data_IF_558957297505
#
_entry.id   IF_558957297505
#
_cell.length_a   1.000
_cell.length_b   1.000
_cell.length_c   1.000
_cell.angle_alpha   90.00
_cell.angle_beta   90.00
_cell.angle_gamma   90.00
#
_symmetry.space_group_name_H-M   'P 1'
#
loop_
_entity.id
_entity.type
_entity.pdbx_description
1 polymer ?
#
# COMPACT_ATOMS: atom_id res chain seq x y z
N UNK A 1 -12.08 -1.08 -0.37
CA UNK A 1 -12.68 0.03 1.02
C UNK A 1 -13.08 -1.49 2.11
N UNK A 2 -12.31 -1.98 2.98
CA UNK A 2 -12.66 -2.58 4.30
C UNK A 2 -12.85 -2.06 5.49
N UNK A 3 -14.29 -1.48 5.84
CA UNK A 3 -15.01 -1.27 7.14
C UNK A 3 -14.33 -2.61 7.73
N UNK A 4 -13.25 -2.26 8.63
CA UNK A 4 -13.72 -3.17 10.11
C UNK A 4 -15.26 -2.92 10.69
N UNK A 5 -16.14 -4.58 10.80
CA UNK A 5 -17.00 -4.56 11.34
C UNK A 5 -17.38 -4.39 12.40
N UNK A 6 -16.20 -4.11 13.61
CA UNK A 6 -16.89 -3.60 14.64
C UNK A 6 -16.70 -1.66 14.50
N UNK A 7 -15.95 -1.31 13.04
CA UNK A 7 -16.01 0.22 13.34
C UNK A 7 -17.41 0.93 12.77
N UNK A 8 -18.18 -0.04 11.45
CA UNK A 8 -19.12 0.36 11.01
C UNK A 8 -20.30 0.02 12.34
N UNK A 9 -20.29 -1.09 13.35
CA UNK A 9 -21.57 -1.73 14.08
C UNK A 9 -21.11 0.00 15.54
N UNK A 10 -20.20 0.51 15.67
CA UNK A 10 -19.86 1.78 16.77
C UNK A 10 -20.68 3.00 15.91
N UNK A 11 -20.26 3.25 14.65
CA UNK A 11 -20.92 4.21 13.82
C UNK A 11 -22.19 4.03 13.53
N UNK A 12 -22.86 3.48 13.51
CA UNK A 12 -24.18 2.82 13.29
C UNK A 12 -24.56 3.68 14.80
N UNK A 13 -24.07 2.91 15.90
CA UNK A 13 -25.39 3.08 17.19
C UNK A 13 -24.69 4.64 17.38
N UNK A 14 -23.25 5.14 16.90
CA UNK A 14 -23.14 6.34 17.12
C UNK A 14 -24.45 7.41 16.61
N UNK A 15 -24.92 6.69 15.37
CA UNK A 15 -25.88 7.99 14.23
C UNK A 15 -26.87 7.81 15.00
N UNK A 16 -27.78 6.46 15.28
CA UNK A 16 -29.07 6.31 15.37
C UNK A 16 -29.04 6.11 17.07
N UNK A 17 -28.43 6.18 18.18
CA UNK A 17 -28.53 5.52 19.41
C UNK A 17 -28.04 7.06 20.34
N UNK A 18 -27.85 7.99 20.25
CA UNK A 18 -27.41 8.75 20.94
C UNK A 18 -28.60 8.71 22.62
N UNK A 19 -27.99 8.42 23.05
CA UNK A 19 -28.49 8.21 24.38
C UNK A 19 -28.28 9.95 24.70
N UNK A 20 -29.34 10.48 25.46
CA UNK A 20 -29.23 12.00 25.80
C UNK A 20 -28.49 11.91 27.42
N UNK A 21 -28.22 10.76 28.08
CA UNK A 21 -27.75 10.83 29.40
C UNK A 21 -26.18 10.68 29.31
N UNK A 22 -25.59 10.34 28.17
CA UNK A 22 -24.17 10.45 28.56
C UNK A 22 -23.43 11.65 28.39
N UNK A 23 -22.74 11.78 28.70
CA UNK A 23 -21.93 13.22 29.49
C UNK A 23 -20.74 13.28 28.58
N UNK A 24 -20.26 12.14 27.65
CA UNK A 24 -19.23 12.06 27.21
C UNK A 24 -19.89 11.23 25.46
N UNK A 25 -19.86 12.84 24.11
CA UNK A 25 -19.92 12.45 23.10
C UNK A 25 -19.04 11.33 22.82
N UNK A 26 -19.93 10.35 21.83
CA UNK A 26 -18.94 9.14 21.47
C UNK A 26 -18.11 9.27 20.33
N UNK A 27 -18.71 10.36 19.86
CA UNK A 27 -17.83 11.20 18.34
C UNK A 27 -16.31 11.40 18.58
N UNK A 28 -16.18 11.82 20.30
CA UNK A 28 -15.10 11.86 20.56
C UNK A 28 -14.19 10.40 21.03
N UNK A 29 -14.69 9.64 20.86
CA UNK A 29 -14.38 8.27 21.23
C UNK A 29 -13.89 8.41 19.71
N UNK A 30 -14.71 8.36 18.88
CA UNK A 30 -14.40 8.11 17.47
C UNK A 30 -13.36 9.01 16.73
N UNK A 31 -13.10 10.07 16.81
CA UNK A 31 -12.11 11.37 16.63
C UNK A 31 -10.67 10.84 17.59
N UNK A 32 -10.76 10.51 18.75
CA UNK A 32 -9.49 9.95 19.51
C UNK A 32 -9.00 9.13 18.72
N UNK A 33 -9.87 7.69 18.71
CA UNK A 33 -9.34 6.40 17.57
C UNK A 33 -8.93 6.99 16.57
N UNK A 34 -9.39 7.81 15.88
CA UNK A 34 -8.93 8.45 14.84
C UNK A 34 -7.55 9.24 14.14
N UNK A 35 -7.65 9.74 15.54
CA UNK A 35 -6.44 10.70 16.48
C UNK A 35 -5.28 9.73 16.83
N UNK A 36 -5.26 8.74 16.91
CA UNK A 36 -3.81 7.90 17.41
C UNK A 36 -2.60 8.21 16.74
N UNK A 37 -1.65 8.19 17.75
CA UNK A 37 -0.40 9.09 16.98
C UNK A 37 0.28 7.72 15.52
N UNK A 38 -0.15 6.74 15.67
CA UNK A 38 -0.26 5.73 14.28
C UNK A 38 -0.47 6.01 13.09
N UNK A 39 -1.91 6.45 12.97
CA UNK A 39 -2.71 7.35 12.05
C UNK A 39 -1.97 8.41 11.52
N UNK A 40 -1.89 9.20 12.65
CA UNK A 40 -0.92 10.38 12.63
C UNK A 40 0.74 10.53 11.49
N UNK A 41 1.17 9.50 11.53
CA UNK A 41 2.08 9.30 11.44
C UNK A 41 1.87 8.54 9.68
N UNK A 42 1.44 7.67 9.15
CA UNK A 42 0.86 7.20 8.31
C UNK A 42 0.35 8.53 7.49
N UNK A 43 -0.44 9.24 7.91
CA UNK A 43 -1.64 10.70 7.02
C UNK A 43 0.22 11.56 6.95
N UNK A 44 1.39 11.79 7.73
CA UNK A 44 2.56 12.50 7.89
C UNK A 44 3.24 11.60 6.48
N UNK A 45 3.54 10.66 6.71
CA UNK A 45 4.52 10.02 5.76
C UNK A 45 3.44 9.57 4.05
N UNK A 46 2.55 9.77 4.11
CA UNK A 46 1.45 9.61 2.78
C UNK A 46 1.56 10.70 2.02
N UNK A 47 1.61 12.14 3.16
CA UNK A 47 1.45 13.65 2.40
C UNK A 47 2.61 13.81 1.87
N UNK A 48 3.95 13.53 2.61
CA UNK A 48 5.38 14.30 1.70
C UNK A 48 5.60 13.11 0.82
N UNK A 49 5.25 12.15 0.46
CA UNK A 49 5.41 11.84 -0.69
C UNK A 49 4.42 11.40 -1.76
N UNK A 50 3.14 12.24 -1.65
CA UNK A 50 2.44 12.85 -2.48
C UNK A 50 3.13 14.28 -2.95
N UNK A 51 3.73 14.76 -2.13
CA UNK A 51 4.21 16.24 -1.99
C UNK A 51 5.51 16.52 -3.08
N UNK A 52 6.39 14.97 -2.87
CA UNK A 52 7.22 14.46 -3.42
C UNK A 52 7.12 14.15 -5.09
N UNK A 53 5.71 13.65 -5.30
CA UNK A 53 5.76 13.04 -6.52
C UNK A 53 4.90 14.46 -7.27
N UNK A 54 4.31 14.95 -6.54
CA UNK A 54 4.00 16.58 -7.42
C UNK A 54 4.95 17.52 -7.53
N UNK A 55 5.96 17.29 -7.24
CA UNK A 55 7.39 17.87 -7.95
C UNK A 55 7.81 17.44 -8.84
N UNK A 56 7.44 16.64 -9.52
CA UNK A 56 7.67 15.99 -11.16
C UNK A 56 6.51 16.77 -11.53
N UNK A 57 6.72 17.87 -12.80
CA UNK A 57 6.11 18.08 -13.76
C UNK A 57 5.28 17.16 -14.54
N UNK A 58 5.67 16.18 -14.67
CA UNK A 58 4.92 15.16 -15.81
C UNK A 58 4.23 13.96 -15.10
N UNK A 59 4.15 13.77 -13.60
CA UNK A 59 4.00 13.42 -13.06
C UNK A 59 2.06 12.42 -13.43
N UNK A 60 1.38 13.23 -13.74
CA UNK A 60 0.25 12.97 -14.50
C UNK A 60 0.22 11.43 -15.72
N UNK A 61 1.91 11.41 -16.67
CA UNK A 61 1.75 10.94 -17.19
C UNK A 61 2.84 9.52 -17.28
N UNK A 62 2.90 9.45 -16.15
CA UNK A 62 3.58 8.32 -15.09
C UNK A 62 3.15 7.65 -14.69
N UNK A 63 3.76 6.33 -14.44
CA UNK A 63 2.93 4.97 -13.68
C UNK A 63 3.56 4.87 -12.27
N UNK A 64 2.90 5.03 -11.43
CA UNK A 64 3.11 4.50 -10.35
C UNK A 64 2.92 2.86 -9.45
N UNK A 65 3.66 2.08 -9.35
CA UNK A 65 3.60 0.57 -8.45
C UNK A 65 3.30 1.05 -7.18
N UNK A 66 2.63 0.42 -6.82
CA UNK A 66 2.64 0.62 -4.53
C UNK A 66 1.03 -0.67 -4.85
N UNK A 67 1.00 -0.74 -3.49
CA UNK A 67 -0.44 -1.14 -2.28
C UNK A 67 -1.43 0.21 -2.70
N UNK A 68 -1.09 0.86 -2.82
CA UNK A 68 -2.44 1.96 -2.56
C UNK A 68 -2.29 2.73 -3.74
N UNK A 69 -3.30 2.42 -4.44
CA UNK A 69 -3.83 3.34 -5.67
C UNK A 69 -4.37 5.07 -5.07
N UNK A 70 -4.32 5.20 -3.59
CA UNK A 70 -4.41 6.90 -3.40
C UNK A 70 -3.05 7.68 -3.85
N UNK A 71 -2.22 7.12 -3.79
CA UNK A 71 -0.84 7.49 -4.75
C UNK A 71 -1.26 8.54 -6.17
N UNK A 72 -1.58 7.83 -7.16
CA UNK A 72 -2.10 7.78 -8.06
C UNK A 72 -3.23 8.99 -8.41
N UNK A 73 -4.47 8.47 -7.38
CA UNK A 73 -5.52 9.45 -7.27
C UNK A 73 -5.04 10.94 -7.37
N UNK A 74 -4.24 11.26 -5.94
CA UNK A 74 -3.78 12.24 -5.72
C UNK A 74 -2.37 13.13 -7.12
N UNK A 75 -2.27 12.23 -7.73
CA UNK A 75 -1.24 13.22 -8.50
C UNK A 75 -1.43 12.82 -10.43
N UNK A 76 -2.84 12.14 -10.39
CA UNK A 76 -3.68 11.72 -11.68
C UNK A 76 -2.42 11.16 -12.56
N UNK A 77 -1.73 9.91 -12.03
CA UNK A 77 -0.72 9.16 -12.54
C UNK A 77 -1.59 7.97 -12.90
N UNK A 78 -1.07 6.78 -13.92
CA UNK A 78 -1.86 5.78 -13.69
C UNK A 78 -1.22 4.58 -12.91
N UNK A 79 -2.01 3.72 -12.64
CA UNK A 79 -1.14 2.96 -11.18
C UNK A 79 -1.75 1.47 -11.80
N UNK A 80 -0.30 0.81 -10.86
CA UNK A 80 -0.06 -0.54 -11.38
C UNK A 80 -0.32 -1.09 -9.65
N UNK A 81 -1.54 -2.06 -9.90
CA UNK A 81 -1.09 -2.84 -7.98
C UNK A 81 -0.49 -3.44 -7.64
N UNK A 82 -0.04 -3.53 -6.87
CA UNK A 82 0.95 -4.90 -6.36
C UNK A 82 0.75 -4.71 -5.03
N UNK A 83 0.43 -6.21 -4.33
CA UNK A 83 1.25 -6.83 -2.93
C UNK A 83 2.78 -7.03 -2.46
N UNK A 84 3.40 -7.17 -3.07
CA UNK A 84 4.28 -7.14 -2.73
C UNK A 84 4.92 -8.50 -2.12
N UNK A 85 3.92 -9.85 -2.72
CA UNK A 85 3.64 -10.99 -2.68
C UNK A 85 4.29 -11.88 -4.00
N UNK A 86 3.84 -11.44 -4.88
CA UNK A 86 4.07 -11.75 -6.06
C UNK A 86 5.65 -12.03 -6.53
N UNK A 87 5.61 -13.08 -7.93
CA UNK A 87 6.91 -13.50 -8.07
C UNK A 87 7.56 -14.55 -7.22
N UNK A 88 8.93 -14.50 -7.25
CA UNK A 88 9.34 -16.00 -6.63
C UNK A 88 10.41 -15.32 -5.93
N UNK A 89 10.72 -16.43 -5.12
CA UNK A 89 12.19 -16.19 -4.23
C UNK A 89 13.64 -16.05 -4.44
N UNK A 90 13.71 -15.94 -5.90
CA UNK A 90 15.18 -15.93 -6.58
C UNK A 90 14.73 -14.85 -7.72
N UNK A 91 13.89 -13.36 -7.62
CA UNK A 91 13.55 -12.56 -8.05
C UNK A 91 14.43 -11.76 -8.00
N UNK A 92 14.98 -10.69 -8.86
CA UNK A 92 15.73 -9.59 -8.47
C UNK A 92 14.34 -8.63 -8.49
N UNK A 93 14.74 -7.00 -7.81
CA UNK A 93 13.99 -5.99 -7.82
C UNK A 93 13.56 -5.81 -9.37
N UNK A 94 14.53 -5.63 -10.12
CA UNK A 94 14.46 -5.97 -11.43
C UNK A 94 13.19 -6.69 -12.03
N UNK A 95 13.12 -8.24 -11.96
CA UNK A 95 12.30 -9.03 -12.04
C UNK A 95 10.96 -8.88 -11.74
N UNK A 96 10.71 -8.15 -10.34
CA UNK A 96 9.38 -7.86 -9.82
C UNK A 96 8.87 -6.97 -10.68
N UNK A 97 9.65 -5.60 -10.52
CA UNK A 97 8.94 -4.11 -12.06
C UNK A 97 8.93 -4.59 -12.78
N UNK A 98 9.66 -5.70 -13.31
CA UNK A 98 9.04 -5.94 -15.01
C UNK A 98 8.16 -7.19 -15.19
N UNK A 99 7.81 -7.55 -13.70
CA UNK A 99 6.94 -8.86 -13.61
C UNK A 99 7.02 -9.77 -14.00
N UNK A 100 8.31 -10.19 -14.33
CA UNK A 100 8.47 -11.41 -14.95
C UNK A 100 8.04 -12.20 -14.48
N UNK A 101 8.29 -12.97 -13.53
CA UNK A 101 8.09 -14.37 -13.08
C UNK A 101 6.80 -14.29 -12.38
N UNK A 102 6.00 -13.23 -12.53
CA UNK A 102 4.70 -13.01 -11.36
C UNK A 102 3.23 -14.05 -12.41
N UNK A 103 3.05 -14.79 -11.41
CA UNK A 103 1.80 -15.89 -11.97
C UNK A 103 0.59 -15.41 -12.90
N UNK A 104 0.14 -15.96 -13.58
CA UNK A 104 -0.97 -16.05 -14.23
C UNK A 104 -2.57 -15.23 -12.65
N UNK A 105 -2.15 -16.02 -11.97
CA UNK A 105 -3.28 -14.99 -10.88
C UNK A 105 -2.93 -14.11 -10.63
N UNK A 106 -1.67 -13.83 -9.86
CA UNK A 106 -0.61 -12.37 -9.76
C UNK A 106 -0.97 -10.81 -10.97
N UNK A 107 -0.68 -11.44 -11.65
CA UNK A 107 -1.06 -10.55 -13.08
C UNK A 107 -2.70 -10.22 -13.52
N UNK A 108 -3.77 -10.72 -12.69
CA UNK A 108 -4.63 -10.96 -13.36
C UNK A 108 -5.12 -9.76 -11.98
N UNK A 109 -5.00 -10.40 -11.16
CA UNK A 109 -5.13 -9.87 -9.37
C UNK A 109 -5.02 -8.68 -9.68
N UNK A 110 -3.56 -7.86 -10.25
CA UNK A 110 -3.21 -6.40 -10.08
C UNK A 110 -3.72 -5.96 -11.34
N UNK A 111 -4.00 -6.66 -12.45
CA UNK A 111 -4.61 -5.69 -13.42
C UNK A 111 -6.26 -5.06 -13.05
N UNK A 112 -6.54 -6.12 -12.55
CA UNK A 112 -8.28 -5.43 -11.85
C UNK A 112 -7.98 -4.84 -10.80
N UNK A 113 -7.11 -4.42 -9.85
CA UNK A 113 -6.88 -3.54 -9.03
C UNK A 113 -6.22 -1.98 -9.69
N UNK A 114 -5.41 -2.31 -10.74
CA UNK A 114 -4.60 -1.05 -11.62
C UNK A 114 -5.88 -0.58 -11.78
N UNK A 115 -5.41 1.06 -12.61
CA UNK A 115 -5.83 2.08 -13.23
C UNK A 115 -5.34 2.53 -13.96
N UNK A 116 -5.47 3.13 -15.46
CA UNK A 116 -5.48 3.22 -16.65
C UNK A 116 -3.91 2.45 -17.40
N UNK A 117 -3.85 0.71 -16.99
CA UNK A 117 -3.23 0.17 -17.18
C UNK A 117 -3.61 -1.31 -17.43
N UNK A 118 -3.12 -1.55 -18.80
CA UNK A 118 -4.04 -2.72 -19.72
C UNK A 118 -3.33 -4.21 -18.67
N UNK A 119 -4.29 -5.10 -18.75
CA UNK A 119 -3.59 -6.55 -18.28
C UNK A 119 -2.41 -6.81 -18.96
N UNK A 120 -2.13 -6.78 -19.90
CA UNK A 120 -0.88 -7.31 -20.26
C UNK A 120 0.09 -6.18 -20.72
N UNK A 121 0.40 -4.96 -20.02
CA UNK A 121 0.97 -3.92 -20.32
C UNK A 121 2.53 -4.43 -19.81
N UNK A 122 3.65 -4.59 -20.74
CA UNK A 122 4.75 -4.70 -19.85
C UNK A 122 5.49 -3.44 -19.36
N UNK A 123 4.42 -2.41 -19.18
CA UNK A 123 4.80 -1.09 -18.45
C UNK A 123 5.58 -1.05 -17.14
N UNK A 124 7.09 -0.71 -17.40
CA UNK A 124 7.73 -0.65 -16.48
C UNK A 124 7.51 0.79 -15.31
N UNK A 125 6.90 0.75 -14.02
CA UNK A 125 6.91 1.95 -13.61
C UNK A 125 8.06 2.98 -13.30
N UNK A 126 7.35 4.03 -13.69
CA UNK A 126 8.23 5.09 -12.59
C UNK A 126 8.73 5.28 -11.69
N UNK A 127 7.27 4.89 -10.69
CA UNK A 127 7.96 5.26 -9.54
C UNK A 127 7.26 3.70 -8.76
N UNK A 128 8.18 3.38 -7.41
CA UNK A 128 7.78 2.50 -6.90
C UNK A 128 6.79 2.93 -5.01
N UNK A 129 6.48 2.39 -4.74
CA UNK A 129 6.24 3.29 -3.73
C UNK A 129 5.57 1.94 -2.41
N UNK A 130 7.20 1.78 -2.06
CA UNK A 130 7.25 0.28 -0.73
C UNK A 130 6.57 1.08 0.63
N UNK A 131 5.91 0.34 1.20
CA UNK A 131 6.00 0.70 2.64
C UNK A 131 5.88 -0.32 3.89
N UNK A 132 7.00 -0.13 4.39
CA UNK A 132 7.89 -1.04 5.28
C UNK A 132 6.89 -1.30 6.68
N UNK A 133 6.90 -2.18 7.04
CA UNK A 133 5.94 -2.64 8.49
C UNK A 133 7.25 -3.14 8.85
N UNK A 134 7.34 -2.42 10.20
CA UNK A 134 8.45 -3.03 11.53
C UNK A 134 7.80 -3.93 12.01
N UNK A 135 6.61 -4.37 12.16
CA UNK A 135 5.93 -5.68 12.61
C UNK A 135 6.76 -6.69 12.01
N UNK A 136 7.89 -7.26 13.11
CA UNK A 136 8.42 -7.96 13.40
C UNK A 136 7.50 -9.66 13.47
N UNK A 137 7.52 -10.12 12.34
CA UNK A 137 6.01 -11.35 12.36
C UNK A 137 6.80 -12.22 13.19
N UNK A 138 6.42 -12.68 14.47
CA UNK A 138 6.52 -13.25 15.36
C UNK A 138 6.83 -14.90 14.88
N UNK A 139 8.30 -15.58 14.13
CA UNK A 139 8.42 -16.71 13.52
C UNK A 139 7.31 -18.01 13.93
N UNK A 140 6.75 -17.92 15.31
CA UNK A 140 5.96 -18.49 15.73
C UNK A 140 4.25 -18.68 15.62
N UNK A 141 4.30 -17.61 14.58
CA UNK A 141 3.23 -17.48 14.45
C UNK A 141 2.68 -17.93 12.82
N UNK A 142 3.27 -19.26 12.60
CA UNK A 142 3.35 -20.11 11.49
C UNK A 142 2.34 -20.53 10.96
N UNK A 143 0.80 -20.39 11.24
CA UNK A 143 -0.89 -20.64 10.30
C UNK A 143 -0.60 -19.57 9.26
N UNK A 144 -0.34 -18.40 9.06
CA UNK A 144 -0.72 -17.59 7.88
C UNK A 144 -0.05 -16.98 7.42
N UNK A 145 1.59 -17.37 7.57
CA UNK A 145 2.89 -16.76 6.77
C UNK A 145 3.47 -17.51 5.90
N UNK A 146 2.77 -17.84 4.53
CA UNK A 146 3.23 -18.65 3.64
C UNK A 146 4.67 -17.84 3.17
N UNK A 147 5.79 -18.38 3.29
CA UNK A 147 7.32 -17.99 2.92
C UNK A 147 7.57 -17.05 2.09
N UNK A 148 6.72 -16.94 0.80
CA UNK A 148 6.54 -15.94 -0.06
C UNK A 148 6.63 -14.23 0.25
N UNK A 149 5.66 -14.08 1.46
CA UNK A 149 5.47 -12.50 1.90
C UNK A 149 6.92 -11.66 2.43
N UNK A 150 8.01 -12.95 2.25
CA UNK A 150 9.16 -12.20 2.88
C UNK A 150 10.51 -11.19 1.54
N UNK A 151 10.29 -12.19 0.23
CA UNK A 151 11.83 -12.01 -0.12
C UNK A 151 11.87 -10.40 -0.91
N UNK A 152 10.68 -10.12 -1.55
CA UNK A 152 10.72 -8.75 -2.23
C UNK A 152 11.03 -7.58 -1.07
N UNK A 153 10.15 -8.10 0.50
CA UNK A 153 10.02 -7.06 1.51
C UNK A 153 11.31 -7.32 1.97
N UNK A 154 11.95 -7.88 1.82
CA UNK A 154 13.81 -8.24 2.41
C UNK A 154 14.51 -7.25 1.79
N UNK A 155 14.01 -7.76 0.38
CA UNK A 155 15.41 -6.86 -0.77
C UNK A 155 14.92 -5.61 -0.75
N UNK A 156 13.70 -4.80 -0.57
CA UNK A 156 13.28 -3.64 -0.63
C UNK A 156 13.89 -3.00 1.14
N UNK A 157 14.11 -3.66 1.84
CA UNK A 157 14.25 -3.25 3.20
C UNK A 157 15.76 -2.80 3.45
N UNK A 158 16.32 -3.61 2.37
CA UNK A 158 18.11 -2.72 2.56
C UNK A 158 18.43 -2.09 1.09
N UNK A 159 17.93 -0.67 1.52
CA UNK A 159 18.21 0.52 0.11
C UNK A 159 19.71 0.60 -0.40
N UNK A 160 20.60 0.08 -0.09
CA UNK A 160 21.94 -0.27 -0.88
C UNK A 160 22.44 -2.18 -0.98
N UNK A 161 21.30 -2.56 -1.10
CA UNK A 161 21.28 -4.06 -1.91
C UNK A 161 21.87 -3.20 -3.22
N UNK A 162 22.81 -4.02 -3.61
CA UNK A 162 23.61 -4.48 -4.80
C UNK A 162 22.65 -4.45 -6.14
N UNK A 163 21.40 -5.45 -5.66
CA UNK A 163 20.03 -6.14 -6.87
C UNK A 163 19.22 -4.35 -6.93
N UNK A 164 19.64 -3.54 -6.06
CA UNK A 164 18.63 -2.42 -6.22
C UNK A 164 19.09 -1.40 -7.67
N UNK A 165 18.47 -1.86 -8.62
CA UNK A 165 19.03 -0.88 -9.98
C UNK A 165 19.32 0.23 -9.58
N UNK A 166 20.16 1.07 -10.65
CA UNK A 166 20.58 2.47 -10.40
C UNK A 166 19.22 3.15 -11.02
N UNK A 167 18.34 3.07 -11.08
CA UNK A 167 17.13 3.42 -11.78
C UNK A 167 16.30 4.27 -10.28
N UNK A 168 16.59 4.18 -9.75
CA UNK A 168 16.55 4.75 -8.34
C UNK A 168 17.25 6.18 -7.65
N UNK A 169 18.04 6.11 -8.72
CA UNK A 169 18.61 7.64 -8.62
C UNK A 169 17.86 9.04 -8.85
#
# INVERSE_FOLDING_TARGET
MLINVGFAFTLLLSTFYQSEDENTSKFSTITSLLSSDKLKRSDTDFIKIVQLLEQDKDIKNKTIMAVHLVYSFHTNSEFIFTSFDEGTQNDTVKDFITRKNWSEYDRWYSAINSFEVEYQSERIPDYLIYSFSDTVIDPTTTWYVDAQIFYIHSLLANPEDPNIPEFFE
#
